data_IF_940387819707
#
_entry.id   IF_940387819707
#
_cell.length_a   1.000
_cell.length_b   1.000
_cell.length_c   1.000
_cell.angle_alpha   90.00
_cell.angle_beta   90.00
_cell.angle_gamma   90.00
#
_symmetry.space_group_name_H-M   'P 1'
#
loop_
_entity.id
_entity.type
_entity.pdbx_description
1 polymer ?
#
# COMPACT_ATOMS: atom_id res chain seq x y z
N UNK A 1 -42.95 17.61 -37.65
CA UNK A 1 -42.24 18.23 -36.86
C UNK A 1 -43.11 18.98 -35.61
N UNK A 2 -42.85 18.39 -34.35
CA UNK A 2 -42.14 17.65 -33.55
C UNK A 2 -42.34 16.82 -32.66
N UNK A 3 -41.95 15.49 -33.13
CA UNK A 3 -42.06 13.84 -32.54
C UNK A 3 -41.25 13.59 -32.20
N UNK A 4 -39.84 14.02 -31.57
CA UNK A 4 -38.84 13.45 -31.35
C UNK A 4 -38.08 13.65 -30.50
N UNK A 5 -38.41 13.81 -29.42
CA UNK A 5 -37.45 13.84 -27.99
C UNK A 5 -38.12 14.05 -27.05
N UNK A 6 -38.60 12.95 -26.90
CA UNK A 6 -39.48 12.15 -26.04
C UNK A 6 -38.96 10.84 -25.44
N UNK A 7 -38.15 10.34 -25.80
CA UNK A 7 -37.24 8.91 -25.61
C UNK A 7 -35.83 8.81 -24.56
N UNK A 8 -35.80 9.55 -23.65
CA UNK A 8 -34.26 9.88 -22.71
C UNK A 8 -34.57 9.70 -21.51
N UNK A 9 -35.09 8.82 -21.16
CA UNK A 9 -35.79 8.32 -19.72
C UNK A 9 -35.70 6.94 -19.92
N UNK A 10 -34.97 6.47 -18.47
CA UNK A 10 -34.92 4.82 -17.89
C UNK A 10 -34.15 4.49 -18.65
N UNK A 11 -32.72 4.35 -18.96
CA UNK A 11 -31.47 3.76 -18.90
C UNK A 11 -30.86 3.41 -17.85
N UNK A 12 -31.31 3.34 -16.62
CA UNK A 12 -30.75 2.75 -15.34
C UNK A 12 -31.11 1.25 -14.71
N UNK A 13 -30.91 0.68 -15.79
CA UNK A 13 -31.33 -1.01 -15.45
C UNK A 13 -30.00 -1.70 -15.28
N UNK A 14 -29.03 -1.65 -14.24
CA UNK A 14 -27.87 -2.05 -13.90
C UNK A 14 -27.42 -1.98 -13.07
N UNK A 15 -28.48 -3.11 -11.38
CA UNK A 15 -28.32 -3.41 -10.71
C UNK A 15 -26.78 -4.00 -10.46
N UNK A 16 -26.46 -3.48 -9.89
CA UNK A 16 -24.52 -4.19 -8.99
C UNK A 16 -25.00 -5.58 -8.69
N UNK A 17 -24.71 -6.61 -9.38
CA UNK A 17 -25.24 -7.82 -8.62
C UNK A 17 -23.92 -7.74 -7.55
N UNK A 18 -24.04 -9.05 -6.86
CA UNK A 18 -23.77 -8.84 -5.62
C UNK A 18 -22.39 -9.84 -5.50
N UNK A 19 -20.88 -9.73 -5.90
CA UNK A 19 -20.43 -10.37 -6.58
C UNK A 19 -19.47 -10.68 -5.20
N UNK A 20 -20.05 -12.27 -4.89
CA UNK A 20 -19.25 -13.03 -4.58
C UNK A 20 -17.96 -12.75 -3.98
N UNK A 21 -17.63 -12.21 -2.78
CA UNK A 21 -16.38 -12.14 -1.94
C UNK A 21 -15.65 -13.45 -2.13
N UNK A 22 -15.12 -14.22 -2.28
CA UNK A 22 -13.85 -15.43 -1.79
C UNK A 22 -13.96 -15.74 -0.41
N UNK A 23 -14.37 -16.30 0.32
CA UNK A 23 -13.99 -16.67 1.55
C UNK A 23 -12.67 -16.71 2.23
N UNK A 24 -12.02 -15.47 2.77
CA UNK A 24 -10.80 -15.46 3.27
C UNK A 24 -10.59 -17.03 4.19
N UNK A 25 -9.39 -17.74 3.66
CA UNK A 25 -9.18 -18.94 4.56
C UNK A 25 -8.48 -18.16 5.50
N UNK A 26 -8.69 -18.87 6.74
CA UNK A 26 -8.03 -18.62 7.89
C UNK A 26 -6.82 -18.31 8.07
N UNK A 27 -5.92 -17.15 8.09
CA UNK A 27 -4.31 -17.40 8.17
C UNK A 27 -3.80 -18.10 9.10
N UNK A 28 -3.23 -19.18 8.84
CA UNK A 28 -2.41 -20.05 10.07
C UNK A 28 -2.15 -18.83 11.01
N UNK A 29 -2.26 -19.36 12.33
CA UNK A 29 -2.08 -18.18 13.63
C UNK A 29 -0.12 -18.01 13.25
N UNK A 30 -0.28 -16.39 13.73
CA UNK A 30 1.41 -16.67 13.98
C UNK A 30 1.86 -17.09 14.83
N UNK A 31 1.65 -17.41 15.51
CA UNK A 31 2.03 -18.03 16.99
C UNK A 31 2.07 -19.80 16.63
N UNK A 32 1.72 -20.53 15.94
CA UNK A 32 1.13 -21.66 15.30
C UNK A 32 2.66 -21.56 15.05
N UNK A 33 3.25 -20.87 13.80
CA UNK A 33 4.51 -20.98 13.25
C UNK A 33 5.52 -20.95 14.03
N UNK A 34 5.40 -20.18 15.52
CA UNK A 34 6.10 -19.77 16.03
C UNK A 34 6.47 -20.79 17.23
N UNK A 35 5.35 -21.61 17.26
CA UNK A 35 5.21 -22.79 18.13
C UNK A 35 6.04 -24.14 17.28
N UNK A 36 5.71 -23.99 16.48
CA UNK A 36 5.79 -25.29 15.16
C UNK A 36 7.78 -24.69 15.28
N UNK A 37 8.33 -23.65 14.95
CA UNK A 37 9.95 -23.14 15.20
C UNK A 37 10.33 -23.85 16.47
N UNK A 38 9.89 -23.38 17.28
CA UNK A 38 10.31 -23.76 18.86
C UNK A 38 10.28 -24.96 19.15
N UNK A 39 9.39 -25.88 18.67
CA UNK A 39 9.21 -27.15 19.11
C UNK A 39 10.81 -27.86 18.16
N UNK A 40 10.63 -27.47 16.82
CA UNK A 40 12.01 -27.81 15.57
C UNK A 40 13.42 -27.20 16.52
N UNK A 41 13.38 -26.01 17.04
CA UNK A 41 14.71 -25.81 17.26
C UNK A 41 14.82 -26.76 19.25
N UNK A 42 13.61 -26.76 20.07
CA UNK A 42 13.76 -27.98 21.17
C UNK A 42 14.05 -29.49 20.63
N UNK A 43 13.63 -29.77 19.50
CA UNK A 43 13.89 -31.06 19.56
C UNK A 43 15.84 -31.15 18.33
N UNK A 44 15.92 -30.43 17.80
CA UNK A 44 17.30 -29.90 17.12
C UNK A 44 18.78 -30.13 18.33
N UNK A 45 18.20 -29.36 19.56
CA UNK A 45 19.12 -28.85 20.75
C UNK A 45 19.01 -29.76 21.41
N UNK A 46 17.53 -31.08 21.85
CA UNK A 46 18.07 -32.13 22.23
C UNK A 46 19.06 -32.66 21.84
N UNK A 47 18.68 -33.16 20.19
CA UNK A 47 19.19 -34.10 19.47
C UNK A 47 21.03 -33.90 19.50
N UNK A 48 20.89 -32.41 19.54
CA UNK A 48 22.38 -32.16 19.80
C UNK A 48 22.88 -32.88 21.24
N UNK A 49 22.40 -32.19 21.97
CA UNK A 49 22.96 -32.54 23.66
C UNK A 49 23.08 -33.86 23.69
N UNK A 50 22.01 -35.17 23.46
CA UNK A 50 21.60 -36.51 23.61
C UNK A 50 23.75 -36.67 22.82
N UNK A 51 23.77 -36.54 21.40
CA UNK A 51 24.87 -37.02 20.96
C UNK A 51 26.33 -36.31 20.83
N UNK A 52 26.31 -35.58 21.24
CA UNK A 52 28.02 -34.84 21.29
C UNK A 52 28.33 -34.78 22.88
N UNK A 53 27.67 -35.40 24.38
CA UNK A 53 27.77 -34.73 25.42
C UNK A 53 28.28 -33.78 26.02
N UNK A 54 28.20 -32.57 25.19
CA UNK A 54 28.21 -31.24 25.09
C UNK A 54 27.02 -30.46 26.27
N UNK A 55 27.84 -29.85 27.12
CA UNK A 55 26.72 -29.79 28.50
C UNK A 55 26.24 -28.65 28.47
N UNK A 56 24.66 -28.70 28.76
CA UNK A 56 22.75 -28.11 27.98
C UNK A 56 23.58 -26.37 28.38
N UNK A 57 24.58 -25.85 28.76
CA UNK A 57 24.68 -24.57 29.37
C UNK A 57 25.37 -23.81 28.15
N UNK A 58 25.90 -24.42 27.16
CA UNK A 58 26.37 -23.74 25.63
C UNK A 58 25.75 -23.95 24.68
N UNK A 59 25.21 -25.42 24.46
CA UNK A 59 24.05 -24.98 23.66
C UNK A 59 22.66 -24.49 23.50
N UNK A 60 22.15 -24.29 24.77
CA UNK A 60 20.54 -23.84 24.70
C UNK A 60 20.80 -22.02 24.18
N UNK A 61 22.01 -21.20 24.76
CA UNK A 61 22.31 -19.98 24.13
C UNK A 61 22.51 -19.60 23.10
N UNK A 62 23.52 -20.98 22.66
CA UNK A 62 24.00 -20.63 21.07
C UNK A 62 22.80 -21.17 20.27
N UNK A 63 21.92 -22.03 20.37
CA UNK A 63 20.42 -22.48 19.45
C UNK A 63 19.77 -20.89 19.45
N UNK A 64 19.54 -20.57 20.66
CA UNK A 64 18.69 -19.39 20.41
C UNK A 64 19.44 -18.08 20.15
N UNK A 65 20.54 -17.98 20.13
CA UNK A 65 21.14 -16.69 19.03
C UNK A 65 21.55 -16.88 17.95
N UNK A 66 21.62 -18.09 17.49
CA UNK A 66 21.42 -18.20 16.04
C UNK A 66 20.39 -18.44 15.39
N UNK A 67 19.67 -18.10 16.09
CA UNK A 67 17.60 -18.59 16.10
C UNK A 67 17.33 -17.05 15.84
N UNK A 68 17.61 -16.13 16.88
CA UNK A 68 17.54 -14.72 16.99
C UNK A 68 17.81 -14.04 15.83
N UNK A 69 19.24 -14.33 15.19
CA UNK A 69 19.78 -13.95 13.99
C UNK A 69 18.89 -13.51 12.96
N UNK A 70 18.67 -15.21 12.75
CA UNK A 70 17.97 -15.56 11.67
C UNK A 70 16.54 -15.35 11.26
N UNK A 71 16.08 -15.05 12.67
CA UNK A 71 14.72 -14.15 12.93
C UNK A 71 14.99 -12.57 12.22
N UNK A 72 15.94 -11.92 12.81
CA UNK A 72 16.07 -10.65 12.54
C UNK A 72 16.41 -10.53 11.19
N UNK A 73 17.19 -11.26 10.51
CA UNK A 73 17.71 -11.28 9.48
C UNK A 73 16.58 -11.01 8.18
N UNK A 74 15.94 -12.14 8.66
CA UNK A 74 14.53 -12.78 7.56
C UNK A 74 13.73 -11.24 7.94
N UNK A 75 13.21 -10.72 9.06
CA UNK A 75 12.39 -9.47 8.78
C UNK A 75 12.98 -8.19 8.52
N UNK A 76 14.42 -8.11 8.09
CA UNK A 76 14.70 -7.05 7.05
C UNK A 76 15.07 -7.53 5.95
N UNK A 77 15.29 -8.95 5.77
CA UNK A 77 14.49 -9.11 4.39
C UNK A 77 13.22 -8.93 3.92
N UNK A 78 12.36 -9.37 4.46
CA UNK A 78 10.57 -9.08 4.26
C UNK A 78 10.57 -7.86 3.90
N UNK A 79 11.04 -6.87 4.68
CA UNK A 79 10.94 -5.20 4.52
C UNK A 79 11.13 -4.86 2.89
N UNK A 80 12.56 -5.26 2.54
CA UNK A 80 13.21 -5.11 1.53
C UNK A 80 11.98 -6.02 -0.34
N UNK A 81 11.95 -7.54 0.70
CA UNK A 81 10.78 -7.72 -0.54
C UNK A 81 9.31 -7.30 -0.49
N UNK A 82 8.97 -6.71 0.02
CA UNK A 82 7.39 -6.03 0.28
C UNK A 82 7.24 -5.42 -1.03
N UNK A 83 5.98 -5.90 -1.92
CA UNK A 83 5.52 -5.47 -3.08
C UNK A 83 5.12 -4.66 -2.62
N UNK A 84 5.33 -3.13 -4.12
CA UNK A 84 4.52 -1.90 -3.87
C UNK A 84 3.56 -2.31 -3.31
N UNK A 85 2.64 -1.19 -3.06
CA UNK A 85 0.95 -1.48 -2.72
C UNK A 85 0.35 -1.44 -4.17
N UNK A 86 -0.58 -2.13 -4.55
CA UNK A 86 -1.38 -2.32 -5.47
C UNK A 86 -1.49 -0.62 -6.28
N UNK A 87 -1.44 -0.20 -7.35
CA UNK A 87 -1.49 1.00 -7.88
C UNK A 87 -3.04 1.21 -7.62
N UNK A 88 -3.48 2.38 -7.08
CA UNK A 88 -4.42 3.12 -6.61
C UNK A 88 -5.53 3.28 -8.22
N UNK A 89 -6.67 2.56 -7.63
CA UNK A 89 -8.04 2.37 -8.94
C UNK A 89 -7.99 3.40 -9.75
N UNK A 90 -8.09 3.08 -10.83
CA UNK A 90 -7.82 4.04 -11.81
C UNK A 90 -8.95 5.07 -12.27
N UNK A 91 -10.02 5.33 -10.94
CA UNK A 91 -10.91 6.33 -10.80
C UNK A 91 -10.42 7.30 -9.70
N UNK A 92 -9.23 7.08 -8.95
CA UNK A 92 -8.66 7.68 -8.49
C UNK A 92 -7.26 8.19 -8.52
N UNK A 93 -7.05 8.92 -9.69
CA UNK A 93 -6.39 9.34 -10.16
C UNK A 93 -5.76 10.11 -9.18
N UNK A 94 -3.97 10.05 -8.76
CA UNK A 94 -3.19 10.61 -7.93
C UNK A 94 -3.13 12.65 -7.97
N UNK A 95 -4.14 12.79 -7.09
CA UNK A 95 -4.11 14.36 -7.04
C UNK A 95 -2.93 14.93 -6.97
N UNK A 96 -3.04 15.85 -8.20
CA UNK A 96 -2.00 17.13 -8.62
C UNK A 96 -2.18 18.18 -7.87
N UNK A 97 -0.80 18.41 -7.37
CA UNK A 97 -0.95 19.96 -6.43
C UNK A 97 -0.70 20.76 -8.01
N UNK A 98 -1.52 21.51 -8.25
CA UNK A 98 -1.46 22.10 -9.44
C UNK A 98 -1.23 24.00 -8.45
N UNK A 99 0.33 24.81 -8.98
CA UNK A 99 0.28 25.76 -8.36
C UNK A 99 -0.09 26.91 -9.57
N UNK A 100 -0.64 27.97 -9.29
CA UNK A 100 -1.14 29.09 -10.14
C UNK A 100 -0.65 30.55 -9.42
N UNK A 101 0.22 31.13 -10.15
CA UNK A 101 0.54 32.13 -9.74
C UNK A 101 -0.17 33.57 -10.43
N UNK A 102 -0.93 34.48 -10.22
CA UNK A 102 -1.17 35.89 -10.86
C UNK A 102 0.14 36.81 -11.39
N UNK A 103 0.17 36.55 -12.55
CA UNK A 103 1.49 37.67 -13.16
C UNK A 103 1.69 38.77 -12.61
N UNK A 104 -0.07 39.51 -12.25
CA UNK A 104 -0.52 41.04 -12.00
C UNK A 104 0.59 41.39 -10.39
N UNK A 105 -0.10 40.87 -9.07
CA UNK A 105 -0.10 40.87 -7.75
C UNK A 105 0.90 40.12 -7.28
N UNK A 106 1.03 38.85 -7.90
CA UNK A 106 2.04 37.39 -7.03
C UNK A 106 1.33 36.83 -6.33
N UNK A 107 0.16 36.99 -6.07
CA UNK A 107 -0.44 35.56 -5.40
C UNK A 107 -0.35 34.71 -5.63
N UNK A 108 -0.33 33.55 -4.79
CA UNK A 108 -0.50 32.15 -5.04
C UNK A 108 -1.09 31.24 -4.95
N UNK A 109 -2.02 30.65 -5.56
CA UNK A 109 -3.02 29.53 -5.03
C UNK A 109 -2.88 28.16 -5.38
N UNK A 110 -3.14 27.13 -4.15
CA UNK A 110 -2.90 25.96 -4.56
C UNK A 110 -4.21 25.27 -5.13
N UNK A 111 -4.36 24.42 -6.07
CA UNK A 111 -5.36 23.65 -6.30
C UNK A 111 -5.34 22.27 -6.73
N UNK A 112 -6.14 20.87 -5.95
CA UNK A 112 -6.00 20.01 -6.47
C UNK A 112 -6.79 19.48 -7.10
N UNK A 113 -6.35 19.00 -8.12
CA UNK A 113 -7.32 17.84 -9.39
C UNK A 113 -6.52 16.90 -9.65
N UNK A 114 -7.63 15.81 -10.01
CA UNK A 114 -7.00 15.01 -10.70
C UNK A 114 -6.33 15.04 -11.83
N UNK A 115 -5.11 14.21 -11.93
CA UNK A 115 -4.31 14.17 -13.24
C UNK A 115 -4.99 14.27 -14.89
N UNK A 116 -5.91 13.90 -14.97
CA UNK A 116 -6.72 13.42 -16.18
C UNK A 116 -7.97 15.10 -16.35
N UNK A 117 -7.62 15.94 -15.36
CA UNK A 117 -8.70 17.12 -15.31
C UNK A 117 -8.11 18.19 -15.46
N UNK A 118 -8.14 18.87 -15.93
CA UNK A 118 -7.61 20.28 -16.21
C UNK A 118 -8.28 21.46 -15.92
N UNK A 119 -8.22 21.73 -14.74
CA UNK A 119 -9.58 22.91 -14.15
C UNK A 119 -8.84 23.96 -14.84
N UNK A 120 -10.48 24.74 -15.49
CA UNK A 120 -10.00 26.25 -15.53
C UNK A 120 -8.93 27.14 -14.50
N UNK A 121 -7.85 27.99 -15.41
CA UNK A 121 -7.28 29.08 -14.12
C UNK A 121 -8.09 29.66 -13.48
N UNK A 122 -7.66 29.45 -12.44
CA UNK A 122 -8.41 30.59 -11.32
C UNK A 122 -8.52 32.25 -11.27
N UNK A 123 -9.30 32.98 -11.51
CA UNK A 123 -9.50 34.14 -12.26
C UNK A 123 -8.67 35.03 -10.70
N UNK A 124 -7.98 35.99 -10.85
CA UNK A 124 -7.12 37.22 -9.80
C UNK A 124 -6.65 38.28 -10.06
N UNK A 125 -7.71 39.62 -9.82
CA UNK A 125 -7.19 40.69 -10.84
C UNK A 125 -7.62 41.31 -12.12
N UNK A 126 -8.85 40.39 -12.26
CA UNK A 126 -9.75 39.99 -13.42
C UNK A 126 -8.53 39.67 -14.70
N UNK A 127 -7.46 38.75 -14.61
CA UNK A 127 -6.44 37.70 -15.26
C UNK A 127 -6.59 36.35 -14.86
N UNK A 128 -6.48 35.79 -15.75
CA UNK A 128 -6.25 34.20 -15.48
C UNK A 128 -5.27 33.85 -15.20
N UNK A 129 -4.79 33.12 -14.15
CA UNK A 129 -3.77 32.98 -13.58
C UNK A 129 -2.81 31.67 -14.24
N UNK A 130 -1.69 31.96 -13.87
CA UNK A 130 -0.23 31.08 -14.93
C UNK A 130 -0.18 29.84 -13.93
N UNK A 131 -0.23 29.05 -14.86
CA UNK A 131 0.37 27.07 -14.14
C UNK A 131 1.79 27.66 -13.84
N UNK A 132 1.92 27.27 -12.51
CA UNK A 132 3.68 27.41 -12.31
C UNK A 132 3.81 25.53 -12.37
N UNK A 133 4.70 25.20 -13.27
CA UNK A 133 5.62 24.09 -13.03
C UNK A 133 5.98 23.70 -11.73
N UNK A 134 5.89 22.92 -11.17
CA UNK A 134 6.96 22.67 -10.21
C UNK A 134 8.07 21.92 -10.60
N UNK A 135 9.29 23.46 -10.14
CA UNK A 135 10.70 22.84 -10.57
C UNK A 135 11.58 21.91 -9.63
N UNK A 136 11.42 20.75 -10.74
CA UNK A 136 12.54 19.36 -10.02
C UNK A 136 13.82 20.00 -9.31
N UNK A 137 14.11 20.30 -8.27
CA UNK A 137 15.52 20.34 -7.85
C UNK A 137 15.25 18.88 -7.16
#
# INVERSE_FOLDING_TARGET
MDQATDEIHDEDAGHDGPGDRPSKASPVPFWARLVLWLVGIAAVSAALILTTSVPAGTVIPAMILGALILRVGYFVLQQLATPPPPPPDPGTLRKVRLTYRCSVCGTEVRMTAATNEDPEPPRHCMEDMDLVAPLYE
#
